data_IF_258232925376
#
_entry.id   IF_258232925376
#
_cell.length_a   1.000
_cell.length_b   1.000
_cell.length_c   1.000
_cell.angle_alpha   90.00
_cell.angle_beta   90.00
_cell.angle_gamma   90.00
#
_symmetry.space_group_name_H-M   'P 1'
#
loop_
_entity.id
_entity.type
_entity.pdbx_description
1 polymer ?
#
# COMPACT_ATOMS: atom_id res chain seq x y z
N UNK A 1 -5.36 -16.53 -0.63
CA UNK A 1 -4.58 -16.18 -0.27
C UNK A 1 -3.99 -14.24 -0.68
N UNK A 2 -4.32 -13.75 0.55
CA UNK A 2 -4.20 -12.25 0.00
C UNK A 2 -2.52 -12.22 -0.07
N UNK A 3 -2.23 -11.87 -1.64
CA UNK A 3 -0.76 -11.22 -1.60
C UNK A 3 -0.57 -9.79 -1.06
N UNK A 4 0.20 -10.19 0.25
CA UNK A 4 0.89 -8.79 0.91
C UNK A 4 2.24 -8.13 0.56
N UNK A 5 2.37 -8.49 -0.67
CA UNK A 5 4.07 -8.43 -1.05
C UNK A 5 3.56 -7.03 -1.29
N UNK A 6 4.63 -6.18 -0.34
CA UNK A 6 4.35 -4.44 -0.71
C UNK A 6 5.89 -3.83 -0.17
N UNK A 7 5.71 -2.91 -1.18
CA UNK A 7 7.34 -1.83 -0.77
C UNK A 7 6.75 -0.60 0.07
N UNK A 8 8.17 0.47 0.23
CA UNK A 8 7.54 1.63 0.86
C UNK A 8 7.94 2.66 -0.24
N UNK A 9 7.15 3.51 -0.53
CA UNK A 9 7.65 4.55 -1.49
C UNK A 9 7.96 6.55 -0.09
N UNK A 10 8.45 6.93 -0.78
CA UNK A 10 8.39 8.23 0.23
C UNK A 10 6.90 8.73 -0.07
N UNK A 11 6.39 9.59 0.38
CA UNK A 11 4.68 10.22 0.54
C UNK A 11 5.09 11.09 -0.42
N UNK A 12 6.57 11.66 -0.67
CA UNK A 12 6.75 12.65 -1.82
C UNK A 12 6.29 12.74 -3.27
N UNK A 13 6.81 11.48 -3.50
CA UNK A 13 6.91 10.46 -4.28
C UNK A 13 5.69 9.82 -5.00
N UNK A 14 4.73 9.56 -3.93
CA UNK A 14 3.18 9.20 -4.34
C UNK A 14 2.55 10.33 -4.39
N UNK A 15 1.32 9.72 -6.06
CA UNK A 15 0.45 10.69 -6.16
C UNK A 15 -0.74 9.45 -6.37
N UNK A 16 -1.95 9.70 -5.53
CA UNK A 16 -2.51 8.63 -6.29
C UNK A 16 -3.34 9.12 -7.64
N UNK A 17 -4.14 7.89 -7.82
CA UNK A 17 -4.62 8.48 -9.57
C UNK A 17 -6.14 9.56 -9.18
N UNK A 18 -6.36 9.89 -10.17
CA UNK A 18 -7.54 10.74 -9.67
C UNK A 18 -8.66 9.91 -9.39
N UNK A 19 -9.69 10.61 -8.66
CA UNK A 19 -10.66 9.84 -8.01
C UNK A 19 -10.24 8.92 -7.21
N UNK A 20 -8.93 8.51 -6.53
CA UNK A 20 -9.24 7.66 -6.13
C UNK A 20 -9.82 7.16 -5.00
N UNK A 21 -10.42 8.38 -3.92
CA UNK A 21 -11.17 8.57 -2.99
C UNK A 21 -12.36 8.10 -2.96
N UNK A 22 -13.00 7.83 -4.29
CA UNK A 22 -13.96 7.21 -4.42
C UNK A 22 -14.27 5.56 -4.55
N UNK A 23 -13.08 5.18 -4.78
CA UNK A 23 -12.65 3.51 -4.56
C UNK A 23 -11.87 3.35 -3.20
N UNK A 24 -11.55 4.19 -2.46
CA UNK A 24 -10.59 3.73 -1.03
C UNK A 24 -11.81 4.38 -0.13
N UNK A 25 -12.07 3.46 0.70
CA UNK A 25 -12.84 3.41 2.27
C UNK A 25 -11.74 3.32 3.49
N UNK A 26 -12.45 3.77 4.23
CA UNK A 26 -11.86 3.33 5.72
C UNK A 26 -12.26 2.80 6.58
N UNK A 27 -11.86 1.60 7.36
CA UNK A 27 -12.46 1.13 7.99
C UNK A 27 -11.46 1.64 9.45
N UNK A 28 -12.22 2.41 10.58
CA UNK A 28 -11.80 2.70 11.75
C UNK A 28 -12.12 2.16 12.97
N UNK A 29 -11.20 1.30 13.80
CA UNK A 29 -11.26 0.67 15.01
C UNK A 29 -10.72 1.34 16.07
N UNK A 30 -10.94 2.28 17.64
CA UNK A 30 -10.73 2.95 18.15
C UNK A 30 -9.94 3.86 17.36
N UNK A 31 -8.30 3.66 18.19
CA UNK A 31 -7.84 5.10 17.03
C UNK A 31 -6.91 4.71 16.35
N UNK A 32 -7.04 3.36 15.85
CA UNK A 32 -6.65 2.54 14.49
C UNK A 32 -7.45 2.95 13.10
N UNK A 33 -6.72 3.44 11.83
CA UNK A 33 -7.56 3.30 10.40
C UNK A 33 -6.93 2.46 9.76
N UNK A 34 -7.57 1.52 8.88
CA UNK A 34 -7.44 1.04 7.95
C UNK A 34 -7.92 1.19 6.81
N UNK A 35 -7.30 1.70 5.52
CA UNK A 35 -8.28 2.16 3.96
C UNK A 35 -7.73 0.91 2.97
N UNK A 36 -8.79 0.72 2.64
CA UNK A 36 -8.61 -0.64 1.61
C UNK A 36 -9.93 -0.32 0.50
N UNK A 37 -9.47 -0.76 -0.51
CA UNK A 37 -10.52 -0.69 -1.91
C UNK A 37 -11.56 -1.05 -1.42
N UNK A 38 -12.85 -0.66 -1.79
CA UNK A 38 -14.50 -0.53 -1.25
C UNK A 38 -14.68 -1.80 -2.68
N UNK A 39 -13.92 -2.01 -3.69
CA UNK A 39 -14.25 -2.47 -5.18
C UNK A 39 -14.31 -3.93 -4.88
N UNK A 40 -12.78 -3.90 -4.29
CA UNK A 40 -12.05 -5.72 -4.43
C UNK A 40 -11.49 -6.01 -2.50
N UNK A 41 -11.75 -4.96 -1.94
CA UNK A 41 -11.36 -5.31 -0.56
C UNK A 41 -9.74 -5.35 -0.06
N UNK A 42 -8.76 -5.20 -1.38
CA UNK A 42 -7.47 -5.22 -1.01
C UNK A 42 -6.82 -3.38 -0.50
N UNK A 43 -5.98 -3.58 -0.17
CA UNK A 43 -5.34 -2.70 0.89
C UNK A 43 -4.35 -2.53 -0.14
N UNK A 44 -4.68 -1.34 -1.04
CA UNK A 44 -3.57 -0.66 -2.25
C UNK A 44 -2.80 0.04 -2.09
N UNK A 45 -2.57 0.19 -1.13
CA UNK A 45 -1.97 1.68 -0.11
C UNK A 45 -2.33 2.06 0.96
N UNK A 46 -1.16 2.06 2.13
CA UNK A 46 -1.54 2.77 3.60
C UNK A 46 -0.42 3.30 3.96
N UNK A 47 -0.50 4.25 4.81
CA UNK A 47 0.32 4.82 5.26
C UNK A 47 0.90 3.51 7.15
N UNK A 48 1.76 3.14 7.40
CA UNK A 48 2.43 2.72 8.27
C UNK A 48 2.41 3.09 9.98
N UNK A 49 2.41 2.50 10.28
CA UNK A 49 2.35 3.30 12.15
C UNK A 49 4.05 3.39 12.44
N UNK A 50 4.61 3.05 11.87
CA UNK A 50 6.29 2.87 11.90
C UNK A 50 6.78 4.05 11.78
N UNK A 51 6.35 4.57 10.19
CA UNK A 51 6.86 5.48 9.55
C UNK A 51 5.87 6.61 8.64
N UNK A 52 5.28 7.53 9.45
CA UNK A 52 4.22 8.28 9.17
C UNK A 52 4.39 8.94 7.63
N UNK A 53 5.20 8.92 7.94
CA UNK A 53 5.98 9.62 6.29
C UNK A 53 6.05 9.20 5.01
N UNK A 54 6.21 8.09 5.38
CA UNK A 54 6.10 6.67 4.26
C UNK A 54 4.98 6.23 4.09
N UNK A 55 4.62 5.83 2.55
CA UNK A 55 3.55 4.90 2.30
C UNK A 55 3.99 3.76 1.89
N UNK A 56 2.97 2.78 1.76
CA UNK A 56 3.24 1.12 1.89
C UNK A 56 2.56 1.06 0.46
N UNK A 57 2.75 0.59 -0.84
CA UNK A 57 2.42 0.13 -1.57
C UNK A 57 1.65 -1.46 -2.09
N UNK A 58 1.07 -1.90 -2.84
CA UNK A 58 1.08 -3.48 -2.53
C UNK A 58 1.34 -3.60 -4.16
N UNK A 59 2.50 -4.43 -3.92
CA UNK A 59 2.89 -4.60 -5.80
C UNK A 59 1.73 -5.36 -6.65
N UNK A 60 0.91 -6.28 -6.31
CA UNK A 60 -0.38 -6.03 -6.59
C UNK A 60 -1.24 -5.47 -7.20
N UNK A 61 -1.16 -4.18 -6.99
CA UNK A 61 -2.33 -3.12 -7.16
C UNK A 61 -1.55 -2.56 -8.43
N UNK A 62 -0.48 -2.90 -8.95
CA UNK A 62 0.17 -1.76 -9.69
C UNK A 62 -0.06 -2.21 -10.96
N UNK A 63 -0.01 -1.39 -12.15
CA UNK A 63 -0.10 -2.49 -13.79
C UNK A 63 1.04 -3.01 -14.37
N UNK A 64 1.18 -4.13 -14.13
CA UNK A 64 2.25 -4.84 -14.76
C UNK A 64 3.09 -3.88 -15.97
N UNK A 65 2.75 -3.71 -16.46
CA UNK A 65 2.94 -2.71 -17.86
C UNK A 65 4.01 -1.31 -17.37
N UNK A 66 3.75 -0.73 -16.09
CA UNK A 66 4.66 0.16 -16.05
C UNK A 66 5.88 -0.19 -14.81
N UNK A 67 6.01 -1.99 -14.40
CA UNK A 67 7.13 -2.62 -13.94
C UNK A 67 8.16 -2.95 -14.66
N UNK A 68 8.98 -2.61 -14.28
CA UNK A 68 10.53 -2.85 -15.01
C UNK A 68 10.89 -4.12 -14.51
N UNK A 69 10.96 -4.22 -13.25
CA UNK A 69 11.38 -5.64 -12.76
C UNK A 69 10.77 -5.62 -11.09
N UNK A 70 10.42 -6.59 -10.68
CA UNK A 70 10.16 -6.62 -9.60
C UNK A 70 11.53 -7.41 -8.08
N UNK A 71 12.18 -7.01 -7.29
CA UNK A 71 13.15 -7.67 -6.76
C UNK A 71 12.37 -7.82 -5.50
N UNK A 72 12.51 -9.54 -4.72
CA UNK A 72 12.17 -10.13 -3.16
C UNK A 72 13.16 -10.47 -2.60
N UNK A 73 13.40 -9.27 -1.45
CA UNK A 73 14.79 -9.34 -0.65
C UNK A 73 14.21 -10.16 0.38
N UNK A 74 14.63 -11.03 1.26
CA UNK A 74 13.90 -11.59 1.86
C UNK A 74 15.04 -10.40 3.49
N UNK A 75 14.00 -10.89 4.57
CA UNK A 75 14.18 -9.93 5.89
C UNK A 75 14.04 -10.85 6.79
N UNK A 76 15.21 -11.44 7.69
CA UNK A 76 14.95 -12.33 8.80
C UNK A 76 14.69 -11.38 9.91
N UNK A 77 14.63 -10.29 10.40
CA UNK A 77 14.63 -9.54 11.33
C UNK A 77 15.50 -8.99 12.74
N UNK A 78 16.50 -9.71 12.07
CA UNK A 78 17.70 -9.61 13.19
C UNK A 78 18.71 -8.38 12.39
N UNK A 79 18.92 -7.42 13.62
CA UNK A 79 19.96 -6.58 13.09
C UNK A 79 21.07 -7.21 12.86
#
# INVERSE_FOLDING_TARGET
MRGNTHFVVLTTKFEPQANADESVTTYTFGMRKHAFCKVCGITSYYTPRTNPDDLVVTAACLDPVTLDHVEYRKADGRK
#
